data_IF_866481717404
#
_entry.id   IF_866481717404
#
_cell.length_a   1.000
_cell.length_b   1.000
_cell.length_c   1.000
_cell.angle_alpha   90.00
_cell.angle_beta   90.00
_cell.angle_gamma   90.00
#
_symmetry.space_group_name_H-M   'P 1'
#
loop_
_entity.id
_entity.type
_entity.pdbx_description
1 polymer ?
#
# COMPACT_ATOMS: atom_id res chain seq x y z
N UNK A 1 -11.03 2.09 31.47
CA UNK A 1 -11.30 1.55 30.87
C UNK A 1 -10.18 1.02 29.69
N UNK A 2 -10.10 -0.38 30.02
CA UNK A 2 -8.52 -0.90 29.11
C UNK A 2 -9.06 -1.54 27.67
N UNK A 3 -9.33 -1.10 26.65
CA UNK A 3 -9.21 -1.54 25.54
C UNK A 3 -8.50 -2.26 25.48
N UNK A 4 -9.26 -4.07 25.52
CA UNK A 4 -8.01 -5.20 25.04
C UNK A 4 -7.92 -5.03 23.16
N UNK A 5 -6.45 -4.87 22.88
CA UNK A 5 -6.62 -5.04 21.61
C UNK A 5 -6.53 -6.40 21.33
N UNK A 6 -8.05 -7.42 20.58
CA UNK A 6 -7.77 -8.30 20.06
C UNK A 6 -6.35 -8.71 19.27
N UNK A 7 -5.36 -9.12 20.03
CA UNK A 7 -3.90 -9.36 19.27
C UNK A 7 -4.40 -10.56 18.31
N UNK A 8 -5.70 -10.38 17.11
CA UNK A 8 -5.70 -11.18 15.58
C UNK A 8 -4.06 -11.66 15.10
N UNK A 9 -3.22 -12.28 15.54
CA UNK A 9 -2.13 -12.72 14.12
C UNK A 9 -2.67 -11.94 13.05
N UNK A 10 -1.81 -11.27 11.71
CA UNK A 10 -2.22 -11.40 10.29
C UNK A 10 -1.83 -12.04 9.97
N UNK A 11 -2.81 -12.52 9.11
CA UNK A 11 -3.16 -13.59 8.17
C UNK A 11 -1.71 -13.69 6.96
N UNK A 12 -0.66 -14.04 7.41
CA UNK A 12 0.02 -14.05 5.91
C UNK A 12 -0.43 -15.27 5.38
N UNK A 13 -0.88 -14.98 4.03
CA UNK A 13 -2.10 -16.30 3.27
C UNK A 13 -1.87 -16.36 2.13
N UNK A 14 -0.58 -16.85 2.26
CA UNK A 14 -0.32 -17.14 0.64
C UNK A 14 0.12 -16.83 -0.21
N UNK A 15 1.16 -16.96 -1.82
CA UNK A 15 1.42 -16.08 -2.73
C UNK A 15 0.61 -15.76 -3.96
N UNK A 16 -0.63 -15.73 -3.54
CA UNK A 16 -2.11 -15.92 -4.49
C UNK A 16 -2.65 -13.86 -4.61
N UNK A 17 -2.19 -13.70 -5.36
CA UNK A 17 -3.10 -12.55 -5.63
C UNK A 17 -4.45 -12.56 -5.57
N UNK A 18 -5.42 -13.81 -5.83
CA UNK A 18 -6.41 -13.88 -5.02
C UNK A 18 -6.78 -13.27 -3.77
N UNK A 19 -6.16 -12.98 -2.92
CA UNK A 19 -6.42 -12.62 -1.61
C UNK A 19 -6.29 -10.66 -1.69
N UNK A 20 -5.41 -9.83 -3.17
CA UNK A 20 -6.45 -8.62 -3.39
C UNK A 20 -7.81 -8.58 -3.84
N UNK A 21 -8.57 -9.73 -4.52
CA UNK A 21 -9.61 -9.73 -4.82
C UNK A 21 -10.50 -10.07 -3.54
N UNK A 22 -10.29 -10.46 -2.49
CA UNK A 22 -11.49 -11.00 -1.61
C UNK A 22 -12.38 -9.13 -1.15
N UNK A 23 -13.27 -9.79 -0.67
CA UNK A 23 -14.37 -8.77 -0.50
C UNK A 23 -13.94 -7.80 0.68
N UNK A 24 -13.96 -6.46 0.28
CA UNK A 24 -13.50 -5.56 1.13
C UNK A 24 -12.15 -4.82 0.65
N UNK A 25 -11.15 -5.59 -0.31
CA UNK A 25 -10.20 -5.01 -0.56
C UNK A 25 -10.31 -3.55 -1.41
N UNK A 26 -11.11 -3.47 -2.14
CA UNK A 26 -11.52 -2.36 -3.05
C UNK A 26 -11.74 -1.11 -2.12
N UNK A 27 -12.76 -1.48 -1.01
CA UNK A 27 -13.12 0.06 -0.03
C UNK A 27 -11.91 0.06 0.77
N UNK A 28 -11.18 -0.95 0.92
CA UNK A 28 -9.87 0.24 1.75
C UNK A 28 -9.01 0.53 0.68
N UNK A 29 -8.63 0.18 -0.77
CA UNK A 29 -8.15 1.03 -1.21
C UNK A 29 -8.37 2.54 -1.88
N UNK A 30 -10.13 2.40 -1.89
CA UNK A 30 -10.86 3.43 -2.23
C UNK A 30 -10.28 4.67 -1.76
N UNK A 31 -10.37 4.74 -0.14
CA UNK A 31 -10.05 5.57 1.01
C UNK A 31 -8.97 6.69 0.77
N UNK A 32 -8.11 6.29 -0.07
CA UNK A 32 -7.19 7.15 -0.77
C UNK A 32 -7.31 7.66 -1.91
N UNK A 33 -8.99 7.25 -2.59
CA UNK A 33 -9.61 8.17 -4.00
C UNK A 33 -9.18 9.74 -3.90
N UNK A 34 -9.28 10.43 -2.76
CA UNK A 34 -9.78 11.56 -2.76
C UNK A 34 -8.05 11.89 -3.19
N UNK A 35 -6.94 11.62 -2.81
CA UNK A 35 -5.48 11.83 -3.81
C UNK A 35 -5.93 12.11 -5.08
N UNK A 36 -4.83 13.10 -5.19
CA UNK A 36 -4.66 13.32 -6.59
C UNK A 36 -3.82 12.43 -7.50
N UNK A 37 -3.67 11.86 -8.45
CA UNK A 37 -3.21 10.77 -8.81
C UNK A 37 -3.62 9.55 -8.76
N UNK A 38 -4.38 9.24 -7.65
CA UNK A 38 -4.77 7.92 -7.12
C UNK A 38 -5.82 7.21 -8.47
N UNK A 39 -5.64 6.30 -8.81
CA UNK A 39 -6.73 5.77 -9.58
C UNK A 39 -8.07 5.04 -8.67
N UNK A 40 -8.73 5.32 -9.20
CA UNK A 40 -9.91 4.05 -8.94
C UNK A 40 -9.98 2.91 -9.87
N UNK A 41 -10.17 1.95 -8.60
CA UNK A 41 -10.23 0.70 -9.46
C UNK A 41 -11.05 0.32 -9.76
N UNK A 42 -12.12 -0.24 -11.47
CA UNK A 42 -13.11 -1.03 -11.24
C UNK A 42 -12.71 -2.13 -11.68
N UNK A 43 -13.27 -3.61 -12.14
CA UNK A 43 -12.89 -4.78 -12.13
C UNK A 43 -11.75 -4.98 -12.90
N UNK A 44 -11.80 -4.30 -13.95
CA UNK A 44 -10.68 -4.00 -14.79
C UNK A 44 -9.25 -3.93 -14.39
N UNK A 45 -9.23 -2.63 -13.37
CA UNK A 45 -8.74 -2.29 -12.81
C UNK A 45 -7.69 -2.80 -11.81
N UNK A 46 -8.73 -4.01 -11.35
CA UNK A 46 -8.08 -4.52 -10.21
C UNK A 46 -7.20 -6.01 -11.05
N UNK A 47 -7.76 -6.48 -12.25
CA UNK A 47 -7.30 -7.66 -12.79
C UNK A 47 -5.94 -7.17 -13.43
N UNK A 48 -5.97 -6.16 -13.61
CA UNK A 48 -4.30 -5.69 -14.33
C UNK A 48 -3.80 -5.63 -13.08
N UNK A 49 -4.22 -4.52 -12.22
CA UNK A 49 -3.07 -4.95 -10.63
C UNK A 49 -3.07 -6.33 -9.86
N UNK A 50 -3.73 -7.17 -10.29
CA UNK A 50 -2.99 -8.28 -9.21
C UNK A 50 -2.07 -9.27 -10.50
N UNK A 51 -2.21 -9.10 -11.91
CA UNK A 51 -1.00 -9.10 -12.94
C UNK A 51 0.00 -8.36 -12.68
N UNK A 52 0.19 -7.08 -12.08
CA UNK A 52 1.69 -6.42 -11.67
C UNK A 52 2.10 -7.00 -10.49
N UNK A 53 1.66 -7.25 -9.71
CA UNK A 53 2.01 -8.01 -8.09
C UNK A 53 2.28 -9.50 -8.20
N UNK A 54 2.56 -10.05 -9.64
CA UNK A 54 2.31 -11.55 -9.89
C UNK A 54 3.94 -11.69 -8.87
N UNK A 55 4.19 -13.28 -8.61
CA UNK A 55 5.24 -12.97 -7.28
C UNK A 55 5.18 -12.58 -6.29
N UNK A 56 4.19 -11.28 -5.64
CA UNK A 56 4.45 -10.36 -4.85
C UNK A 56 3.70 -11.32 -3.47
N UNK A 57 3.89 -11.41 -2.10
CA UNK A 57 3.60 -11.27 -0.84
C UNK A 57 2.26 -10.46 -0.79
N UNK A 58 1.04 -11.02 -0.60
CA UNK A 58 0.12 -10.52 0.00
C UNK A 58 0.06 -10.57 1.16
N UNK A 59 -0.11 -9.45 2.53
CA UNK A 59 -0.59 -9.59 3.91
C UNK A 59 -1.69 -9.03 4.11
N UNK A 60 -2.82 -9.81 4.47
CA UNK A 60 -4.33 -9.53 4.90
C UNK A 60 -4.21 -9.12 6.46
N UNK A 61 -4.99 -8.58 7.49
CA UNK A 61 -5.46 -8.57 8.39
C UNK A 61 -6.87 -8.02 8.42
N UNK A 62 -7.24 -9.23 8.88
CA UNK A 62 -8.63 -9.34 9.28
C UNK A 62 -9.13 -8.72 10.44
N UNK A 63 -10.10 -7.35 10.59
CA UNK A 63 -10.57 -7.00 11.50
C UNK A 63 -11.88 -7.83 12.99
N UNK A 64 -12.30 -7.31 13.92
CA UNK A 64 -12.88 -8.60 14.97
C UNK A 64 -13.64 -9.19 14.00
N UNK A 65 -14.70 -8.29 13.52
CA UNK A 65 -15.88 -9.05 12.90
C UNK A 65 -15.78 -9.96 11.19
N UNK A 66 -14.05 -10.04 11.05
CA UNK A 66 -13.70 -10.79 10.06
C UNK A 66 -13.65 -10.28 8.77
N UNK A 67 -13.82 -8.97 8.83
CA UNK A 67 -13.51 -8.53 7.63
C UNK A 67 -12.11 -7.82 7.14
N UNK A 68 -11.62 -7.30 5.86
CA UNK A 68 -10.40 -6.76 6.17
C UNK A 68 -10.62 -5.01 6.70
N UNK A 69 -9.63 -5.26 7.49
CA UNK A 69 -8.88 -4.04 8.29
C UNK A 69 -7.75 -2.88 7.45
N UNK A 70 -7.24 -3.95 6.75
CA UNK A 70 -5.24 -3.75 6.40
C UNK A 70 -5.03 -4.45 5.90
N UNK A 71 -4.59 -4.09 4.72
CA UNK A 71 -3.62 -4.71 3.57
C UNK A 71 -2.20 -4.29 3.22
N UNK A 72 -1.52 -5.18 3.04
CA UNK A 72 -0.28 -4.80 2.14
C UNK A 72 0.36 -5.90 0.91
N UNK A 73 1.31 -5.29 -0.16
CA UNK A 73 1.38 -6.12 -0.87
C UNK A 73 3.28 -5.48 -1.41
N UNK A 74 4.08 -7.09 -0.96
CA UNK A 74 5.60 -6.93 -0.36
C UNK A 74 6.22 -7.65 -1.84
N UNK A 75 7.37 -7.20 -2.23
CA UNK A 75 8.31 -7.95 -2.79
C UNK A 75 9.89 -8.47 -1.90
N UNK A 76 9.79 -9.74 -2.11
CA UNK A 76 11.11 -10.55 -0.87
C UNK A 76 11.78 -11.07 -1.98
N UNK A 77 13.32 -10.87 -1.44
CA UNK A 77 14.21 -11.45 -2.19
C UNK A 77 15.28 -10.44 -2.52
N UNK A 78 15.76 -10.40 -3.85
CA UNK A 78 17.27 -9.30 -4.23
C UNK A 78 16.53 -7.83 -4.18
N UNK A 79 15.32 -7.68 -4.62
CA UNK A 79 14.63 -6.33 -4.47
C UNK A 79 13.49 -6.29 -3.41
N UNK A 80 13.93 -6.53 -2.09
CA UNK A 80 12.51 -6.36 -1.12
C UNK A 80 12.05 -4.63 -1.74
N UNK A 81 10.54 -4.49 -1.17
CA UNK A 81 9.79 -3.52 -1.68
C UNK A 81 8.22 -3.71 -0.87
N UNK A 82 7.87 -2.73 -0.22
CA UNK A 82 6.90 -2.65 -0.01
C UNK A 82 5.88 -1.09 -1.05
N UNK A 83 5.04 -2.28 -1.90
CA UNK A 83 4.76 -1.98 -3.20
C UNK A 83 3.34 -0.91 -2.97
N UNK A 84 2.34 -1.87 -2.37
CA UNK A 84 1.12 -1.27 -1.50
C UNK A 84 0.41 -1.26 -0.67
N UNK A 85 -0.44 -0.47 0.50
CA UNK A 85 -0.84 -0.89 1.78
C UNK A 85 -1.97 0.24 1.70
N UNK A 86 -3.35 -0.10 2.04
CA UNK A 86 -4.22 0.52 2.61
C UNK A 86 -5.11 -0.31 3.93
N UNK A 87 -5.26 0.70 4.89
CA UNK A 87 -6.40 -0.11 6.19
C UNK A 87 -6.27 1.31 7.36
N UNK A 88 -6.92 0.18 8.21
CA UNK A 88 -7.00 0.90 9.51
C UNK A 88 -5.64 1.61 9.98
N UNK A 89 -5.46 2.84 10.86
CA UNK A 89 -3.89 3.39 10.66
C UNK A 89 -3.72 2.17 12.21
N UNK A 90 -4.33 1.76 12.96
CA UNK A 90 -3.99 0.81 14.01
C UNK A 90 -3.32 -0.82 13.17
N UNK A 91 -4.43 -0.91 12.04
CA UNK A 91 -3.98 -2.45 11.25
C UNK A 91 -3.06 -2.17 10.66
N UNK A 92 -2.55 -1.26 9.73
CA UNK A 92 -1.72 -1.21 9.16
C UNK A 92 -0.14 -0.81 10.00
N UNK A 93 -0.14 -0.46 11.53
CA UNK A 93 0.99 -0.26 11.95
C UNK A 93 0.75 -1.92 12.76
N UNK A 94 0.25 -2.50 13.06
CA UNK A 94 0.20 -4.15 13.30
C UNK A 94 0.79 -5.09 12.28
N UNK A 95 0.48 -4.78 10.86
CA UNK A 95 1.28 -5.15 9.58
C UNK A 95 2.50 -4.30 9.44
N UNK A 96 3.19 -3.37 9.56
CA UNK A 96 4.10 -3.13 9.69
C UNK A 96 5.51 -3.53 10.73
N UNK A 97 4.93 -4.51 11.70
CA UNK A 97 5.56 -5.55 12.58
C UNK A 97 5.33 -6.81 12.17
N UNK A 98 4.57 -7.32 11.29
CA UNK A 98 4.99 -8.24 10.43
C UNK A 98 5.92 -8.27 9.25
N UNK A 99 5.59 -7.53 8.62
CA UNK A 99 6.48 -7.35 7.06
C UNK A 99 8.25 -6.99 7.55
N UNK A 100 8.00 -6.47 9.06
CA UNK A 100 9.33 -6.33 9.49
C UNK A 100 10.37 -7.35 9.57
N UNK A 101 9.52 -7.96 10.47
CA UNK A 101 9.99 -9.56 10.80
C UNK A 101 10.26 -10.38 9.50
N UNK A 102 9.47 -10.60 8.86
CA UNK A 102 9.41 -11.35 7.58
C UNK A 102 10.75 -10.58 6.62
N UNK A 103 11.25 -9.60 6.15
CA UNK A 103 12.17 -9.03 5.48
C UNK A 103 13.26 -9.44 6.25
N UNK A 104 13.28 -8.83 7.53
CA UNK A 104 14.48 -9.18 8.30
C UNK A 104 14.93 -10.88 7.68
N UNK A 105 14.07 -11.65 8.44
CA UNK A 105 14.41 -12.78 8.05
C UNK A 105 14.46 -13.26 6.67
N UNK A 106 14.19 -12.66 5.73
CA UNK A 106 14.99 -12.84 4.23
C UNK A 106 16.06 -12.53 3.99
N UNK A 107 16.75 -11.64 5.23
CA UNK A 107 18.16 -11.23 4.75
C UNK A 107 17.74 -9.91 4.42
N UNK A 108 16.59 -8.91 4.14
CA UNK A 108 16.70 -7.60 3.58
C UNK A 108 17.92 -6.30 4.69
N UNK A 109 18.44 -6.12 4.33
CA UNK A 109 19.46 -5.10 4.66
C UNK A 109 19.21 -3.43 4.50
N UNK A 110 17.92 -3.40 3.25
CA UNK A 110 17.15 -2.28 2.87
C UNK A 110 16.18 -2.76 2.18
N UNK A 111 15.16 -1.74 2.05
CA UNK A 111 13.83 -2.12 1.34
C UNK A 111 13.12 -0.81 0.84
N UNK A 112 12.66 -0.61 -0.41
CA UNK A 112 12.10 -0.10 -1.40
C UNK A 112 10.50 0.25 -0.62
N UNK A 113 10.11 0.94 -0.30
CA UNK A 113 8.61 1.94 0.29
C UNK A 113 8.16 2.83 -0.58
N UNK A 114 6.82 2.13 -1.56
CA UNK A 114 6.14 2.78 -2.13
C UNK A 114 4.89 3.18 -1.75
N UNK A 115 4.60 3.79 -0.83
CA UNK A 115 3.05 4.22 -0.10
C UNK A 115 2.67 5.95 0.10
N UNK A 116 1.71 6.43 0.20
CA UNK A 116 1.93 7.68 0.14
C UNK A 116 2.29 8.34 1.65
N UNK A 117 2.57 9.36 1.93
CA UNK A 117 3.21 10.47 2.50
C UNK A 117 2.20 11.18 3.81
N UNK A 118 2.12 11.09 4.69
CA UNK A 118 1.34 11.36 5.98
C UNK A 118 0.30 10.00 6.68
N UNK A 119 -0.10 10.28 8.00
CA UNK A 119 -1.12 9.62 8.60
C UNK A 119 -1.68 8.54 7.39
N UNK A 120 -1.90 7.31 7.37
CA UNK A 120 -1.81 6.04 8.46
C UNK A 120 0.26 5.82 7.71
N UNK A 121 0.20 6.61 6.57
CA UNK A 121 1.31 5.65 6.36
C UNK A 121 2.88 5.49 6.90
N UNK A 122 3.03 7.09 7.08
CA UNK A 122 4.23 7.26 8.04
C UNK A 122 4.40 6.71 9.47
N UNK A 123 3.38 6.31 9.96
CA UNK A 123 3.32 5.20 10.87
C UNK A 123 3.50 3.46 10.57
N UNK A 124 3.15 3.54 9.63
CA UNK A 124 3.54 2.10 9.11
C UNK A 124 4.73 1.81 8.64
N UNK A 125 5.38 2.98 7.90
CA UNK A 125 6.63 3.21 7.62
C UNK A 125 7.87 2.68 8.88
N UNK A 126 7.14 3.55 10.00
CA UNK A 126 8.19 3.67 10.83
C UNK A 126 8.36 2.41 11.82
N UNK A 127 7.05 1.67 11.43
CA UNK A 127 7.06 0.08 12.44
C UNK A 127 7.94 -0.92 11.24
N UNK A 128 8.67 -0.71 9.94
CA UNK A 128 9.45 -1.26 9.31
C UNK A 128 10.61 -0.68 9.02
N UNK A 129 10.90 0.19 8.42
CA UNK A 129 12.54 0.92 8.78
C UNK A 129 12.64 2.14 10.11
N UNK A 130 13.58 1.98 10.82
CA UNK A 130 14.34 2.70 11.28
C UNK A 130 14.41 4.12 11.19
N UNK A 131 15.16 4.40 10.16
CA UNK A 131 15.66 5.57 9.34
C UNK A 131 15.36 5.55 7.61
N UNK A 132 14.21 5.85 7.69
CA UNK A 132 13.84 6.33 6.30
C UNK A 132 14.12 7.63 5.56
N UNK A 133 14.73 7.32 4.36
CA UNK A 133 15.31 8.24 3.79
C UNK A 133 14.44 8.64 2.13
N UNK A 134 13.60 9.45 2.20
CA UNK A 134 12.89 9.98 1.19
C UNK A 134 13.37 10.00 -0.20
N UNK A 135 12.98 8.94 -1.59
CA UNK A 135 13.47 9.60 -2.48
C UNK A 135 12.56 9.92 -3.59
N UNK A 136 12.71 11.08 -4.96
CA UNK A 136 11.79 11.57 -5.43
C UNK A 136 11.01 10.19 -6.36
N UNK A 137 9.76 10.01 -6.39
CA UNK A 137 9.24 9.03 -7.68
C UNK A 137 9.47 9.85 -9.33
N UNK A 138 9.69 10.09 -10.24
CA UNK A 138 9.86 10.52 -11.39
C UNK A 138 9.10 9.32 -12.46
N UNK A 139 8.53 8.24 -12.10
CA UNK A 139 7.78 7.32 -12.86
C UNK A 139 6.56 7.59 -13.42
N UNK A 140 5.70 8.86 -12.88
CA UNK A 140 4.43 9.48 -13.09
C UNK A 140 4.85 10.41 -14.55
N UNK A 141 3.57 9.69 -15.62
CA UNK A 141 3.49 11.09 -16.77
C UNK A 141 2.38 11.54 -16.91
N UNK A 142 1.88 12.70 -16.71
CA UNK A 142 0.78 13.11 -16.53
C UNK A 142 0.57 14.31 -18.36
N UNK A 143 -0.71 13.33 -19.14
CA UNK A 143 -1.27 14.15 -20.19
C UNK A 143 -2.73 14.68 -19.90
N UNK A 144 -2.25 16.27 -19.57
CA UNK A 144 -4.07 16.89 -19.09
C UNK A 144 -4.56 16.70 -21.12
N UNK A 145 -6.09 16.09 -20.83
CA UNK A 145 -6.82 16.34 -21.82
C UNK A 145 -7.52 17.75 -22.10
N UNK A 146 -7.89 18.41 -20.86
CA UNK A 146 -8.51 19.84 -21.08
C UNK A 146 -7.93 20.74 -20.09
N UNK A 147 -7.09 20.37 -19.15
CA UNK A 147 -6.65 21.12 -18.16
C UNK A 147 -5.42 22.06 -18.75
N UNK A 148 -5.97 23.78 -18.47
CA UNK A 148 -4.37 23.92 -18.74
C UNK A 148 -3.19 24.01 -17.44
N UNK A 149 -2.00 24.75 -18.18
CA UNK A 149 -0.97 24.29 -17.13
C UNK A 149 -0.76 24.47 -15.85
N UNK A 150 -1.70 25.71 -15.42
CA UNK A 150 -1.91 25.87 -13.64
C UNK A 150 -2.27 24.62 -13.48
N UNK A 151 -3.60 24.36 -13.78
CA UNK A 151 -3.98 23.20 -13.11
C UNK A 151 -3.32 22.22 -13.20
N UNK A 152 -2.88 21.53 -14.46
CA UNK A 152 -1.60 20.43 -14.23
C UNK A 152 -0.94 20.93 -13.10
N UNK A 153 -0.09 21.85 -12.97
CA UNK A 153 1.10 21.76 -11.92
C UNK A 153 0.48 21.93 -10.43
N UNK A 154 -0.73 22.29 -10.23
CA UNK A 154 -1.97 22.55 -8.93
C UNK A 154 -1.81 20.92 -8.51
N UNK A 155 -2.12 19.61 -9.69
CA UNK A 155 -2.26 18.64 -9.13
C UNK A 155 -1.37 17.55 -9.29
N UNK A 156 0.27 17.93 -9.83
CA UNK A 156 1.60 17.70 -9.79
C UNK A 156 2.15 17.81 -8.59
N UNK A 157 2.10 19.23 -7.91
CA UNK A 157 2.72 19.19 -7.37
C UNK A 157 2.03 19.95 -6.02
N UNK A 158 0.71 19.18 -5.90
CA UNK A 158 -0.31 18.70 -4.59
C UNK A 158 0.94 17.73 -3.53
N UNK A 159 0.58 18.08 -2.04
CA UNK A 159 1.25 17.08 -1.68
C UNK A 159 0.79 16.25 -0.91
N UNK A 160 -0.98 15.76 -1.34
CA UNK A 160 -1.00 14.56 -1.32
C UNK A 160 -1.01 13.86 -2.44
N UNK A 161 -0.63 14.06 -3.78
CA UNK A 161 -0.57 13.89 -4.81
C UNK A 161 0.37 12.01 -4.76
N UNK A 162 -0.26 10.67 -5.71
CA UNK A 162 0.73 9.91 -5.49
C UNK A 162 0.07 8.84 -6.45
N UNK A 163 0.69 8.12 -6.76
CA UNK A 163 -0.15 6.97 -7.93
C UNK A 163 0.86 5.22 -7.40
N UNK A 164 -0.35 4.22 -7.20
CA UNK A 164 -0.03 3.04 -6.87
C UNK A 164 0.65 2.49 -7.90
N UNK A 165 1.60 1.35 -7.57
CA UNK A 165 2.87 1.17 -8.43
C UNK A 165 1.24 -0.48 -9.23
N UNK A 166 0.92 -0.40 -8.49
CA UNK A 166 -0.69 -1.43 -9.31
C UNK A 166 -1.34 -0.88 -10.59
N UNK A 167 -0.93 0.68 -10.45
CA UNK A 167 -1.42 1.27 -11.77
C UNK A 167 -0.74 1.70 -12.57
N UNK A 168 0.70 1.22 -12.49
CA UNK A 168 1.29 1.70 -13.91
C UNK A 168 0.68 0.42 -15.43
N UNK A 169 0.55 1.25 -16.34
CA UNK A 169 -0.29 0.33 -17.59
C UNK A 169 0.14 1.13 -18.98
#
# INVERSE_FOLDING_TARGET
MRRTIDTRVPRVTAPNSELLAAPGIAALHDRDADRPLTAVRDALGWRRALSWYAGCRIHLLDGPDGTPAAYAVTRVGDEPALLEAAGDRAALAALGHVIRDELVRAGAATVSIEVPTGAPYDDLVARIVADPVPVPDDTGMFHPLDADAATVRETLDHPRAFHWTGDYL
#
